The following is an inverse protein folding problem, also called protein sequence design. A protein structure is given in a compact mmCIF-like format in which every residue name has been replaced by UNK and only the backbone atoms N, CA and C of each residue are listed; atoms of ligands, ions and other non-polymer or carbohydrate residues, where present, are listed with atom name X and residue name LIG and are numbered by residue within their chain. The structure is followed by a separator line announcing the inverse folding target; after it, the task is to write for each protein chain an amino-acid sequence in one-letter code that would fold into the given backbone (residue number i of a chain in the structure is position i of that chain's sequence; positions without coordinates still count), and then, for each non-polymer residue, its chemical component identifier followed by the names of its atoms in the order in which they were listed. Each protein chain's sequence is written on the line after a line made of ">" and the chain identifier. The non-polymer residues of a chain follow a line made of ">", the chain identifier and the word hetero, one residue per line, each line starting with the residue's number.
data_IF_151672598372
#
_entry.id   IF_151672598372
#
_cell.length_a   1.000
_cell.length_b   1.000
_cell.length_c   1.000
_cell.angle_alpha   90.00
_cell.angle_beta   90.00
_cell.angle_gamma   90.00
#
_symmetry.space_group_name_H-M   'P 1'
#
loop_
_entity.id
_entity.type
_entity.pdbx_description
1 polymer ?
#
# COMPACT_ATOMS: atom_id res chain seq x y z
N UNK A 1 16.87 -29.65 -42.75
CA UNK A 1 16.36 -29.92 -41.56
C UNK A 1 17.25 -29.23 -40.03
N UNK A 2 16.51 -28.00 -39.47
CA UNK A 2 16.24 -27.58 -37.81
C UNK A 2 15.64 -27.57 -37.58
N UNK A 3 15.71 -28.01 -36.61
CA UNK A 3 14.51 -27.96 -35.02
C UNK A 3 14.08 -26.94 -34.66
N UNK A 4 12.53 -26.90 -34.58
CA UNK A 4 11.99 -25.73 -33.88
C UNK A 4 12.16 -25.86 -32.34
N UNK A 5 12.33 -24.78 -31.84
CA UNK A 5 12.57 -24.07 -30.45
C UNK A 5 10.99 -23.34 -30.02
N UNK A 6 10.29 -24.69 -29.21
CA UNK A 6 9.18 -23.64 -28.84
C UNK A 6 8.83 -23.31 -27.57
N UNK A 7 8.72 -22.19 -27.53
CA UNK A 7 8.47 -21.10 -26.29
C UNK A 7 7.38 -21.34 -25.97
N UNK A 8 7.14 -22.28 -24.88
CA UNK A 8 5.86 -22.53 -24.07
C UNK A 8 6.18 -21.01 -23.02
N UNK A 9 4.71 -20.62 -23.47
CA UNK A 9 3.80 -19.14 -22.45
C UNK A 9 3.60 -20.01 -21.44
N UNK A 10 4.26 -19.86 -19.84
CA UNK A 10 4.00 -19.37 -18.91
C UNK A 10 3.32 -18.72 -18.18
N UNK A 11 2.09 -18.13 -18.44
CA UNK A 11 1.59 -16.97 -17.62
C UNK A 11 1.46 -17.63 -16.38
N UNK A 12 2.42 -16.81 -15.30
CA UNK A 12 2.27 -16.97 -13.88
C UNK A 12 1.92 -15.65 -13.21
N UNK A 13 0.36 -16.14 -13.13
CA UNK A 13 -0.52 -14.71 -12.06
C UNK A 13 0.14 -15.44 -11.21
N UNK A 14 1.10 -14.18 -10.10
CA UNK A 14 1.69 -14.16 -8.99
C UNK A 14 0.47 -13.41 -8.36
N UNK A 15 -0.67 -14.06 -7.77
CA UNK A 15 -1.41 -13.74 -7.13
C UNK A 15 -0.79 -12.22 -5.77
N UNK A 16 -0.78 -11.78 -5.53
CA UNK A 16 -0.71 -10.51 -4.17
C UNK A 16 -0.95 -11.21 -2.65
N UNK A 17 0.22 -11.62 -1.78
CA UNK A 17 0.45 -12.16 -0.69
C UNK A 17 -1.15 -11.27 0.19
N UNK A 18 -1.74 -11.58 0.30
CA UNK A 18 -2.69 -10.58 1.69
C UNK A 18 -2.09 -11.02 2.97
N UNK A 19 -1.14 -10.06 3.52
CA UNK A 19 -0.67 -9.34 4.62
C UNK A 19 -1.90 -9.34 5.54
N UNK A 20 -2.50 -9.82 6.10
CA UNK A 20 -3.37 -10.00 6.92
C UNK A 20 -2.78 -9.54 7.99
N UNK A 21 -3.32 -8.04 9.21
CA UNK A 21 -2.76 -7.93 10.49
C UNK A 21 -3.01 -9.27 11.11
N UNK A 22 -1.83 -9.25 11.56
CA UNK A 22 -1.37 -10.21 13.08
C UNK A 22 -2.29 -9.55 14.18
N UNK A 23 -3.50 -10.63 14.21
CA UNK A 23 -4.48 -10.50 15.52
C UNK A 23 -3.75 -10.87 16.72
N UNK A 24 -2.97 -9.74 17.77
CA UNK A 24 -2.34 -9.76 18.83
C UNK A 24 -3.29 -10.64 19.68
N UNK A 25 -3.18 -12.12 19.38
CA UNK A 25 -4.29 -13.27 20.44
C UNK A 25 -3.59 -12.60 21.65
N UNK A 26 -4.06 -11.85 22.40
CA UNK A 26 -3.88 -11.88 24.49
C UNK A 26 -3.61 -13.35 24.64
N UNK A 27 -2.20 -14.18 24.76
CA UNK A 27 -1.91 -14.94 25.29
C UNK A 27 -1.64 -14.53 26.73
N UNK A 28 -3.20 -15.23 27.89
CA UNK A 28 -2.99 -14.92 29.35
C UNK A 28 -2.25 -16.61 29.71
N UNK A 29 -1.21 -16.66 29.97
CA UNK A 29 -0.65 -17.93 30.43
C UNK A 29 0.29 -16.83 32.01
N UNK A 30 -0.43 -17.86 33.10
CA UNK A 30 0.01 -18.00 34.67
C UNK A 30 0.82 -17.03 35.41
N UNK A 31 0.58 -16.87 36.26
CA UNK A 31 1.30 -17.31 37.34
C UNK A 31 0.60 -17.50 38.90
N UNK A 32 -0.22 -18.76 39.12
CA UNK A 32 -0.63 -18.72 40.39
C UNK A 32 0.35 -18.37 41.54
N UNK A 33 -0.11 -16.74 42.02
CA UNK A 33 0.65 -16.71 43.32
C UNK A 33 -0.30 -17.41 44.39
N UNK A 34 0.14 -18.19 45.53
CA UNK A 34 -0.35 -18.96 46.32
C UNK A 34 -1.13 -17.51 46.91
N UNK A 35 -2.38 -17.36 47.89
CA UNK A 35 -2.58 -16.63 48.83
C UNK A 35 -1.54 -16.79 50.22
N UNK A 36 -0.59 -15.77 49.97
CA UNK A 36 0.51 -15.56 51.16
C UNK A 36 -0.58 -15.44 52.57
N UNK A 37 -0.74 -15.89 53.26
CA UNK A 37 -1.44 -16.02 54.89
C UNK A 37 -0.66 -14.88 55.13
N UNK A 38 -1.15 -14.20 56.53
CA UNK A 38 -0.22 -13.25 57.50
C UNK A 38 0.08 -12.14 56.55
N UNK A 39 -0.66 -11.24 56.88
CA UNK A 39 -0.82 -9.58 57.34
C UNK A 39 -1.44 -9.97 58.42
N UNK A 40 -1.57 -10.72 59.71
CA UNK A 40 -2.14 -10.31 61.30
C UNK A 40 -1.55 -8.83 61.16
N UNK A 41 -2.55 -8.14 61.38
CA UNK A 41 -2.63 -6.55 62.38
C UNK A 41 -2.13 -7.29 63.31
N UNK A 42 -1.13 -7.38 63.82
CA UNK A 42 0.01 -7.43 65.21
C UNK A 42 -0.64 -5.97 65.82
N UNK A 43 -1.88 -5.51 65.71
CA UNK A 43 -2.31 -4.62 66.83
C UNK A 43 -1.83 -5.67 68.45
N UNK A 44 -1.07 -4.69 68.60
CA UNK A 44 -0.40 -5.00 70.22
C UNK A 44 -1.78 -4.99 71.17
N UNK A 45 -1.86 -5.56 71.96
CA UNK A 45 -3.56 -5.41 72.76
C UNK A 45 -3.07 -3.86 73.65
N UNK A 46 -4.14 -2.87 73.09
CA UNK A 46 -4.08 -1.75 73.45
C UNK A 46 -5.12 -2.63 74.58
N UNK A 47 -4.49 -2.85 76.30
CA UNK A 47 -5.34 -2.93 77.23
C UNK A 47 -4.71 -1.58 77.82
N UNK A 48 -5.69 -0.48 77.57
CA UNK A 48 -6.14 0.44 78.39
C UNK A 48 -6.74 2.20 77.40
N UNK A 49 -7.66 1.52 76.81
CA UNK A 49 -8.66 2.64 76.47
C UNK A 49 -9.17 3.67 77.75
N UNK A 50 -8.39 4.20 78.82
CA UNK A 50 -9.36 4.48 79.77
C UNK A 50 -9.76 5.36 79.90
N UNK A 51 -10.28 5.85 78.49
CA UNK A 51 -10.97 7.19 78.39
C UNK A 51 -11.68 7.43 77.34
N UNK A 52 -12.93 8.14 77.00
CA UNK A 52 -13.45 8.47 75.59
C UNK A 52 -13.15 9.05 74.65
N UNK A 53 -12.42 9.81 74.60
CA UNK A 53 -11.35 10.83 74.30
C UNK A 53 -10.47 9.84 73.21
N UNK A 54 -9.41 8.67 73.97
CA UNK A 54 -8.85 8.24 73.44
C UNK A 54 -8.97 7.32 72.16
N UNK A 55 -10.68 7.17 72.40
CA UNK A 55 -11.21 6.09 71.28
C UNK A 55 -11.33 7.46 70.57
N UNK A 56 -12.02 8.69 70.28
CA UNK A 56 -12.46 9.48 69.70
C UNK A 56 -11.13 9.61 68.75
N UNK A 57 -10.11 9.78 69.10
CA UNK A 57 -8.79 9.84 68.73
C UNK A 57 -8.54 8.46 67.79
N UNK A 58 -8.15 7.38 68.60
CA UNK A 58 -8.41 6.19 67.51
C UNK A 58 -9.32 6.01 66.16
N UNK A 59 -10.77 6.56 66.37
CA UNK A 59 -11.43 6.48 65.58
C UNK A 59 -11.19 7.71 64.22
N UNK A 60 -10.83 8.72 64.70
CA UNK A 60 -10.43 9.94 63.90
C UNK A 60 -9.04 9.70 62.75
N UNK A 61 -8.41 8.94 63.69
CA UNK A 61 -6.85 8.57 63.20
C UNK A 61 -7.28 7.41 62.18
N UNK A 62 -8.40 6.59 62.80
CA UNK A 62 -8.65 5.49 61.04
C UNK A 62 -9.12 6.03 60.24
N UNK A 63 -10.37 7.10 60.49
CA UNK A 63 -10.90 8.43 59.50
C UNK A 63 -10.16 8.61 58.71
N UNK A 64 -9.12 9.16 59.05
CA UNK A 64 -8.32 9.81 58.66
C UNK A 64 -7.42 9.23 57.67
N UNK A 65 -7.13 8.01 57.94
CA UNK A 65 -6.11 7.46 57.27
C UNK A 65 -6.57 6.74 55.96
N UNK A 66 -8.20 6.25 56.21
CA UNK A 66 -9.11 5.81 55.50
C UNK A 66 -9.08 6.55 54.24
N UNK A 67 -9.17 7.67 54.75
CA UNK A 67 -9.48 9.07 53.64
C UNK A 67 -8.13 9.58 53.11
N UNK A 68 -7.52 9.57 53.90
CA UNK A 68 -5.94 10.05 53.21
C UNK A 68 -5.45 9.20 52.35
N UNK A 69 -4.92 7.91 52.63
CA UNK A 69 -3.77 6.87 52.49
C UNK A 69 -4.44 5.77 51.42
N UNK A 70 -5.99 5.76 51.60
CA UNK A 70 -6.62 4.80 50.69
C UNK A 70 -7.60 5.39 49.43
N UNK A 71 -8.17 6.23 49.63
CA UNK A 71 -9.01 7.19 49.11
C UNK A 71 -8.60 7.99 48.50
N UNK A 72 -7.99 8.97 49.13
CA UNK A 72 -7.21 10.33 48.42
C UNK A 72 -6.37 9.71 47.49
N UNK A 73 -5.04 9.08 48.06
CA UNK A 73 -4.18 8.31 47.12
C UNK A 73 -4.41 7.31 46.22
N UNK A 74 -5.54 6.27 46.15
CA UNK A 74 -6.02 5.35 44.61
C UNK A 74 -6.57 6.28 43.67
N UNK A 75 -7.40 7.73 44.19
CA UNK A 75 -7.68 8.46 43.49
C UNK A 75 -7.17 9.34 42.17
N UNK A 76 -6.03 9.56 43.47
CA UNK A 76 -4.39 10.16 42.46
C UNK A 76 -4.14 9.97 41.71
N UNK A 77 -3.54 7.96 41.66
CA UNK A 77 -3.07 7.33 40.98
C UNK A 77 -3.84 6.85 39.97
N UNK A 78 -5.37 6.64 40.17
CA UNK A 78 -6.43 6.27 38.51
C UNK A 78 -6.19 7.65 37.63
N UNK A 79 -6.28 8.55 38.53
CA UNK A 79 -6.12 9.43 37.56
C UNK A 79 -4.95 9.53 37.19
N UNK A 80 -3.59 9.62 37.31
CA UNK A 80 -2.02 9.45 36.48
C UNK A 80 -2.13 8.59 35.68
N UNK A 81 -2.78 6.90 35.99
CA UNK A 81 -2.90 6.03 35.18
C UNK A 81 -3.35 6.27 33.92
N UNK A 82 -5.06 6.98 33.90
CA UNK A 82 -5.57 7.98 33.31
C UNK A 82 -4.98 8.87 31.97
N UNK A 83 -4.35 9.40 32.84
CA UNK A 83 -3.43 10.79 31.99
C UNK A 83 -2.41 10.46 31.10
N UNK A 84 -1.62 9.63 31.57
CA UNK A 84 -0.90 8.45 31.17
C UNK A 84 -1.03 7.38 29.99
N UNK A 85 -2.24 7.11 29.91
CA UNK A 85 -3.36 6.08 29.42
C UNK A 85 -3.67 7.26 27.75
N UNK A 86 -3.92 8.64 28.23
CA UNK A 86 -4.62 9.47 27.09
C UNK A 86 -3.30 9.68 26.47
N UNK A 87 -2.08 10.30 27.15
CA UNK A 87 -0.75 10.91 26.41
C UNK A 87 -0.72 9.90 25.46
N UNK A 88 -0.06 8.08 26.12
CA UNK A 88 -0.21 6.73 24.73
C UNK A 88 -1.10 6.81 23.91
N UNK A 89 -2.37 7.05 24.23
CA UNK A 89 -2.99 6.75 22.86
C UNK A 89 -2.97 8.15 22.50
N UNK A 90 -2.94 9.12 22.43
CA UNK A 90 -2.93 10.45 21.50
C UNK A 90 -1.73 10.26 20.69
N UNK A 91 -0.53 9.89 21.37
CA UNK A 91 0.73 9.29 20.62
C UNK A 91 0.64 8.68 19.45
N UNK A 92 -0.34 7.55 19.55
CA UNK A 92 -0.17 6.23 19.11
C UNK A 92 -1.14 7.25 17.84
N UNK A 93 -2.24 7.96 18.13
CA UNK A 93 -3.19 8.20 16.89
C UNK A 93 -2.46 9.40 16.41
N UNK A 94 -1.53 10.09 16.78
CA UNK A 94 -0.89 10.85 16.24
C UNK A 94 0.04 10.15 14.98
N UNK A 95 0.54 9.68 15.48
CA UNK A 95 1.38 8.78 14.44
C UNK A 95 1.06 7.90 13.26
N UNK A 96 -0.48 7.41 14.28
CA UNK A 96 -1.33 6.63 12.70
C UNK A 96 -1.49 7.71 11.68
N UNK A 97 -2.20 8.80 12.16
CA UNK A 97 -2.30 9.90 11.28
C UNK A 97 -1.44 10.73 10.29
N UNK A 98 -0.20 10.38 10.98
CA UNK A 98 0.81 10.89 9.58
C UNK A 98 1.29 9.67 8.87
N UNK A 99 0.95 8.51 8.97
CA UNK A 99 1.38 7.78 8.43
C UNK A 99 0.00 7.20 7.13
N UNK A 100 -0.81 7.68 7.90
CA UNK A 100 -2.09 7.31 6.78
C UNK A 100 -1.78 8.72 6.18
N UNK A 101 -2.04 9.57 6.47
CA UNK A 101 -1.21 10.81 5.54
C UNK A 101 -0.54 10.70 4.32
N UNK A 102 1.22 9.96 4.79
CA UNK A 102 1.93 9.80 3.84
C UNK A 102 1.59 8.58 2.70
N UNK A 103 0.85 7.47 3.58
CA UNK A 103 0.10 6.72 2.30
C UNK A 103 -0.63 7.23 1.17
N UNK A 104 -1.65 8.11 1.50
CA UNK A 104 -2.26 9.03 0.87
C UNK A 104 -1.26 9.78 -0.06
N UNK A 105 -0.52 10.65 0.38
CA UNK A 105 0.29 11.42 -0.43
C UNK A 105 1.23 10.82 -1.38
N UNK A 106 1.83 9.56 -1.08
CA UNK A 106 2.27 8.54 -1.86
C UNK A 106 1.74 8.08 -2.85
N UNK A 107 0.62 7.57 -2.72
CA UNK A 107 -0.48 7.00 -3.68
C UNK A 107 -0.87 7.81 -4.65
N UNK A 108 -1.23 9.38 -4.14
CA UNK A 108 -1.42 10.06 -4.92
C UNK A 108 -0.17 10.61 -6.45
N UNK A 109 0.39 10.81 -5.64
CA UNK A 109 1.55 10.82 -6.30
C UNK A 109 2.12 9.92 -7.27
N UNK A 110 2.14 8.56 -6.95
CA UNK A 110 2.19 7.22 -8.05
C UNK A 110 0.91 7.15 -9.10
N UNK A 111 -0.17 7.29 -8.41
CA UNK A 111 -1.30 7.33 -9.42
C UNK A 111 -1.19 8.45 -10.62
N UNK A 112 -0.52 9.56 -10.14
CA UNK A 112 -0.56 11.21 -11.39
C UNK A 112 0.88 10.74 -11.72
N UNK A 113 1.82 10.09 -11.51
CA UNK A 113 3.34 9.50 -12.38
C UNK A 113 2.54 8.43 -13.61
N UNK A 114 1.82 7.07 -13.18
CA UNK A 114 1.31 6.29 -13.74
C UNK A 114 0.24 6.80 -14.97
N UNK A 115 -0.24 7.42 -14.36
CA UNK A 115 -1.84 8.13 -15.41
C UNK A 115 -0.82 9.49 -16.43
N UNK A 116 0.32 9.84 -16.01
CA UNK A 116 0.97 10.81 -17.45
C UNK A 116 1.86 9.44 -18.31
N UNK A 117 2.81 8.83 -17.91
CA UNK A 117 3.49 7.74 -18.24
C UNK A 117 2.31 6.55 -18.90
N UNK A 118 1.04 6.45 -18.90
CA UNK A 118 0.05 5.81 -19.71
C UNK A 118 -0.45 6.90 -20.85
N UNK A 119 -0.57 8.54 -20.46
CA UNK A 119 -1.04 9.27 -21.88
C UNK A 119 0.74 9.43 -22.98
N UNK A 120 1.53 9.78 -22.07
CA UNK A 120 2.78 9.68 -22.99
C UNK A 120 2.62 8.38 -23.89
N UNK A 121 2.73 7.49 -23.17
CA UNK A 121 2.79 6.30 -24.38
C UNK A 121 1.55 5.95 -25.49
N UNK A 122 0.29 6.73 -24.88
CA UNK A 122 -0.84 6.20 -26.07
C UNK A 122 -0.60 7.73 -27.33
N UNK A 123 0.43 8.58 -26.76
CA UNK A 123 0.41 9.93 -27.64
C UNK A 123 1.30 9.75 -28.80
N UNK A 124 2.22 9.09 -28.11
CA UNK A 124 3.65 8.51 -28.73
C UNK A 124 3.27 6.96 -29.64
N UNK A 125 2.22 6.20 -29.56
CA UNK A 125 2.10 5.41 -30.23
C UNK A 125 0.78 6.25 -31.40
N UNK A 126 0.03 6.56 -31.00
CA UNK A 126 -0.75 7.35 -31.98
C UNK A 126 -0.15 8.07 -33.45
N UNK A 127 1.14 9.06 -32.76
CA UNK A 127 1.57 9.20 -33.50
C UNK A 127 2.55 8.87 -34.38
N UNK A 128 2.75 7.45 -34.26
CA UNK A 128 3.63 6.05 -35.08
C UNK A 128 2.79 6.05 -36.01
N UNK A 129 1.46 5.47 -35.29
CA UNK A 129 0.29 5.16 -36.09
C UNK A 129 0.13 5.85 -37.69
N UNK A 130 -0.13 7.35 -37.09
CA UNK A 130 -0.41 8.18 -37.85
C UNK A 130 0.42 8.65 -38.89
N UNK A 131 1.81 8.61 -38.71
CA UNK A 131 3.05 8.47 -39.37
C UNK A 131 3.12 6.70 -40.68
N UNK A 132 2.82 5.59 -39.94
CA UNK A 132 3.03 4.50 -40.73
C UNK A 132 1.57 4.50 -41.50
N UNK A 133 0.28 5.30 -41.33
CA UNK A 133 -0.54 4.85 -42.76
C UNK A 133 -0.12 6.65 -43.44
N UNK A 134 0.69 7.53 -43.03
CA UNK A 134 0.91 8.23 -43.70
C UNK A 134 2.13 7.34 -45.07
N UNK A 135 2.77 6.91 -44.39
CA UNK A 135 4.32 6.08 -45.19
C UNK A 135 3.35 5.58 -46.07
N UNK A 136 2.60 4.74 -45.41
CA UNK A 136 1.67 3.30 -46.63
C UNK A 136 0.99 3.99 -47.45
N UNK A 137 0.09 5.19 -46.90
CA UNK A 137 -0.34 6.02 -48.25
C UNK A 137 0.74 6.20 -49.28
N UNK A 138 1.32 7.20 -48.99
CA UNK A 138 2.94 7.51 -50.21
C UNK A 138 3.38 6.51 -50.68
N UNK A 139 3.67 5.32 -50.43
CA UNK A 139 3.75 4.29 -50.93
C UNK A 139 2.96 3.71 -51.78
N UNK A 140 1.93 3.52 -51.16
CA UNK A 140 0.63 3.04 -52.51
C UNK A 140 0.04 3.92 -53.30
N UNK A 141 0.48 5.16 -53.12
CA UNK A 141 0.62 6.43 -54.22
C UNK A 141 1.53 6.29 -55.16
N UNK A 142 2.67 6.08 -54.82
CA UNK A 142 4.08 6.28 -55.71
C UNK A 142 4.19 4.87 -56.56
N UNK A 143 3.43 3.29 -55.80
CA UNK A 143 3.41 2.48 -56.91
C UNK A 143 2.64 2.32 -57.89
N UNK A 144 1.51 2.92 -57.50
CA UNK A 144 0.33 3.30 -58.33
C UNK A 144 0.58 4.26 -59.73
N UNK A 145 1.33 5.64 -59.02
CA UNK A 145 1.22 6.47 -60.46
C UNK A 145 2.39 6.78 -60.86
N UNK A 146 3.91 5.65 -60.25
CA UNK A 146 5.06 6.06 -60.97
C UNK A 146 5.43 4.43 -61.24
N UNK A 147 5.43 3.60 -60.43
CA UNK A 147 5.88 2.52 -60.54
C UNK A 147 5.68 1.80 -61.62
N UNK A 148 4.13 1.59 -61.58
CA UNK A 148 3.78 0.68 -62.53
C UNK A 148 3.33 1.02 -63.95
N UNK A 149 3.13 2.60 -64.44
CA UNK A 149 3.17 3.53 -65.64
C UNK A 149 4.84 3.18 -66.25
N UNK A 150 5.66 3.56 -65.46
CA UNK A 150 6.84 3.23 -66.04
C UNK A 150 7.40 2.24 -66.51
N UNK A 151 7.04 0.93 -65.35
CA UNK A 151 7.24 -0.16 -65.81
C UNK A 151 6.66 -0.90 -67.04
N UNK A 152 5.50 -0.41 -67.46
CA UNK A 152 4.82 -0.29 -68.87
C UNK A 152 5.27 0.13 -69.94
N UNK A 153 5.13 1.62 -69.47
CA UNK A 153 6.24 1.82 -70.74
C UNK A 153 7.35 1.26 -71.17
N UNK A 154 8.13 0.87 -70.21
CA UNK A 154 9.29 0.33 -70.82
C UNK A 154 9.41 -1.10 -71.55
N UNK A 155 7.82 -2.06 -70.78
CA UNK A 155 7.61 -2.96 -71.59
C UNK A 155 7.51 -2.95 -73.09
N UNK A 156 6.51 -1.99 -72.96
CA UNK A 156 5.78 -1.59 -74.53
C UNK A 156 6.93 -0.96 -75.57
N UNK A 157 8.37 -0.37 -74.84
CA UNK A 157 9.29 -0.04 -75.42
C UNK A 157 10.06 -1.76 -76.23
N UNK A 158 10.26 -2.23 -75.29
CA UNK A 158 11.26 -3.82 -75.26
C UNK A 158 10.34 -4.42 -76.22
N UNK A 159 8.87 -4.78 -76.53
CA UNK A 159 7.94 -5.04 -77.29
C UNK A 159 8.14 -4.82 -78.72
N UNK A 160 8.15 -3.14 -78.76
CA UNK A 160 8.36 -2.26 -79.40
C UNK A 160 9.68 -3.03 -80.81
N UNK A 161 10.85 -3.15 -79.55
CA UNK A 161 12.27 -3.45 -80.54
C UNK A 161 12.35 -5.02 -80.90
N UNK A 162 11.59 -5.70 -80.18
CA UNK A 162 11.50 -6.98 -80.84
C UNK A 162 10.45 -6.99 -82.24
N UNK A 163 9.64 -6.58 -82.49
CA UNK A 163 8.88 -6.02 -83.38
C UNK A 163 9.64 -5.70 -84.46
N UNK A 164 10.09 -4.51 -84.18
CA UNK A 164 11.25 -3.97 -85.51
C UNK A 164 12.17 -5.44 -85.82
N UNK A 165 12.96 -6.24 -85.01
CA UNK A 165 13.63 -7.06 -85.81
C UNK A 165 12.99 -8.34 -85.86
N UNK A 166 11.80 -8.54 -86.05
CA UNK A 166 11.04 -9.39 -87.30
C UNK A 166 10.34 -8.74 -88.35
N UNK A 167 10.32 -7.24 -88.46
CA UNK A 167 9.18 -7.44 -89.43
C UNK A 167 7.81 -7.19 -89.47
N UNK A 168 7.75 -7.36 -87.98
CA UNK A 168 6.10 -7.30 -87.42
C UNK A 168 5.50 -5.43 -87.67
N UNK A 169 5.00 -5.32 -88.62
CA UNK A 169 3.93 -3.74 -87.90
C UNK A 169 3.46 -4.10 -86.76
N UNK A 170 3.67 -3.07 -86.15
CA UNK A 170 2.76 -2.39 -85.01
C UNK A 170 1.35 -1.85 -85.25
N UNK A 171 0.47 -2.75 -84.25
CA UNK A 171 -0.80 -2.26 -84.45
C UNK A 171 -0.60 -0.83 -83.72
#
# INVERSE_FOLDING_TARGET
>A
MKKKASRKSTLQVSSPSSTTPKSIILENRNSKKKPTTTSVLRSKPQNSLASISDLKDLASSRFQHLKSDLIDHSHSEIIKDLEAFQSRLHKRFKMQSQICQQVMDEADKDFKKMSKDINESCEAMKESYEELIADAQATATRVCKTSIPELLKSHEKAIGIIRSRFGIPSA
#
